data_IF_256964736255
#
_entry.id   IF_256964736255
#
_cell.length_a   1.000
_cell.length_b   1.000
_cell.length_c   1.000
_cell.angle_alpha   90.00
_cell.angle_beta   90.00
_cell.angle_gamma   90.00
#
_symmetry.space_group_name_H-M   'P 1'
#
loop_
_entity.id
_entity.type
_entity.pdbx_description
1 polymer ?
#
# COMPACT_ATOMS: atom_id res chain seq x y z
N UNK A 1 -0.34 -21.21 -14.46
CA UNK A 1 0.67 -20.93 -13.32
C UNK A 1 1.83 -21.10 -13.33
N UNK A 2 2.81 -20.34 -13.21
CA UNK A 2 3.96 -21.00 -12.83
C UNK A 2 4.72 -20.92 -11.63
N UNK A 3 5.30 -22.10 -11.28
CA UNK A 3 5.64 -22.63 -10.29
C UNK A 3 6.24 -21.39 -8.92
N UNK A 4 6.96 -20.62 -9.74
CA UNK A 4 7.23 -18.85 -8.42
C UNK A 4 6.04 -18.72 -8.15
N UNK A 5 4.76 -18.42 -8.32
CA UNK A 5 4.19 -18.07 -8.09
C UNK A 5 3.01 -19.03 -7.35
N UNK A 6 2.98 -20.13 -7.17
CA UNK A 6 2.31 -21.53 -6.49
C UNK A 6 3.38 -21.54 -5.11
N UNK A 7 4.63 -21.11 -5.31
CA UNK A 7 5.15 -21.53 -4.21
C UNK A 7 5.16 -20.13 -2.94
N UNK A 8 5.08 -19.12 -3.92
CA UNK A 8 4.96 -17.63 -3.12
C UNK A 8 3.42 -17.56 -2.51
N UNK A 9 2.54 -17.41 -3.05
CA UNK A 9 1.09 -17.44 -2.88
C UNK A 9 0.96 -18.05 -1.36
N UNK A 10 -0.21 -18.20 -0.44
CA UNK A 10 -0.85 -18.38 0.57
C UNK A 10 -2.27 -18.15 0.77
N UNK A 11 -3.18 -18.98 1.47
CA UNK A 11 -4.50 -18.45 1.10
C UNK A 11 -4.88 -18.04 2.47
N UNK A 12 -4.14 -18.09 3.57
CA UNK A 12 -4.28 -17.39 5.04
C UNK A 12 -3.47 -17.41 5.98
N UNK A 13 -3.75 -16.59 6.96
CA UNK A 13 -2.41 -15.89 7.78
C UNK A 13 -1.77 -17.00 8.92
N UNK A 14 -0.30 -16.68 8.66
CA UNK A 14 -0.55 -17.48 9.76
C UNK A 14 -0.59 -17.27 11.13
N UNK A 15 -0.39 -18.49 12.03
CA UNK A 15 -1.16 -18.04 13.36
C UNK A 15 -0.24 -17.47 14.58
N UNK A 16 1.30 -17.49 13.84
CA UNK A 16 2.34 -16.84 14.41
C UNK A 16 2.16 -15.22 14.68
N UNK A 17 1.50 -14.67 13.83
CA UNK A 17 0.63 -13.23 13.45
C UNK A 17 -0.13 -12.89 15.09
N UNK A 18 0.40 -12.59 15.89
CA UNK A 18 -1.03 -11.75 16.56
C UNK A 18 -2.41 -11.29 16.20
N UNK A 19 -3.69 -11.80 16.45
CA UNK A 19 -4.45 -10.93 15.69
C UNK A 19 -4.67 -9.81 15.94
N UNK A 20 -4.10 -9.22 17.28
CA UNK A 20 -4.55 -7.38 17.80
C UNK A 20 -2.87 -6.75 16.28
N UNK A 21 -1.92 -7.54 16.04
CA UNK A 21 -1.22 -6.93 14.59
C UNK A 21 -1.43 -7.64 13.06
N UNK A 22 -2.65 -8.06 13.11
CA UNK A 22 -3.13 -8.75 11.55
C UNK A 22 -3.89 -7.57 11.51
N UNK A 23 -3.71 -5.88 11.37
CA UNK A 23 -4.00 -5.02 10.71
C UNK A 23 -4.18 -5.25 9.57
N UNK A 24 -2.92 -5.33 8.58
CA UNK A 24 -3.07 -5.76 7.31
C UNK A 24 -3.73 -6.25 6.20
N UNK A 25 -4.59 -7.89 7.04
CA UNK A 25 -4.80 -9.02 6.20
C UNK A 25 -6.32 -8.36 5.73
N UNK A 26 -6.63 -6.80 6.73
CA UNK A 26 -8.30 -6.88 5.74
C UNK A 26 -8.12 -6.51 4.35
N UNK A 27 -6.66 -6.07 3.91
CA UNK A 27 -6.68 -5.97 2.66
C UNK A 27 -6.77 -6.72 1.31
N UNK A 28 -6.57 -7.95 2.45
CA UNK A 28 -6.43 -9.11 1.15
C UNK A 28 -7.08 -9.29 0.24
N UNK A 29 -6.79 -9.20 -1.19
CA UNK A 29 -7.68 -9.13 -2.13
C UNK A 29 -7.66 -8.05 -3.05
N UNK A 30 -8.51 -7.83 -4.29
CA UNK A 30 -8.40 -7.11 -5.10
C UNK A 30 -9.45 -5.63 -5.11
N UNK A 31 -8.38 -4.41 -5.30
CA UNK A 31 -8.83 -3.21 -5.16
C UNK A 31 -9.21 -2.18 -6.49
N UNK A 32 -10.23 -1.58 -6.65
CA UNK A 32 -10.13 -0.84 -8.06
C UNK A 32 -9.68 0.69 -6.94
N UNK A 33 -8.62 1.42 -7.36
CA UNK A 33 -8.06 2.71 -6.74
C UNK A 33 -8.24 3.88 -7.68
N UNK A 34 -8.29 5.32 -7.01
CA UNK A 34 -8.25 6.12 -7.85
C UNK A 34 -6.91 7.13 -7.14
N UNK A 35 -5.81 6.70 -7.95
CA UNK A 35 -4.67 8.20 -7.40
C UNK A 35 -5.67 9.23 -7.71
N UNK A 36 -5.18 9.96 -6.38
CA UNK A 36 -5.37 12.18 -6.90
C UNK A 36 -4.10 12.28 -6.60
N UNK A 37 -3.36 13.59 -7.06
CA UNK A 37 -2.41 14.47 -7.00
C UNK A 37 -2.43 15.90 -7.27
N UNK A 38 -1.23 16.72 -7.48
CA UNK A 38 -1.71 17.87 -7.47
C UNK A 38 -2.68 18.44 -6.90
N UNK A 39 -3.06 17.93 -5.42
CA UNK A 39 -4.40 18.84 -4.71
C UNK A 39 -3.96 20.39 -4.81
N UNK A 40 -3.16 21.28 -4.80
CA UNK A 40 -3.11 22.75 -4.72
C UNK A 40 -3.82 23.24 -5.82
N UNK A 41 -4.23 22.53 -7.23
CA UNK A 41 -4.84 23.17 -8.30
C UNK A 41 -6.69 23.04 -8.13
N UNK A 42 -7.35 23.52 -9.09
CA UNK A 42 -8.60 23.51 -9.20
C UNK A 42 -9.06 22.21 -9.46
N UNK A 43 -8.91 21.88 -10.34
CA UNK A 43 -8.97 20.11 -10.93
C UNK A 43 -7.69 19.10 -10.91
N UNK A 44 -7.69 18.80 -9.58
CA UNK A 44 -6.78 17.65 -8.95
C UNK A 44 -6.20 16.38 -10.31
N UNK A 45 -4.80 15.90 -10.57
CA UNK A 45 -5.32 14.62 -11.68
C UNK A 45 -5.83 13.68 -10.80
N UNK A 46 -6.37 13.52 -11.38
CA UNK A 46 -7.08 11.37 -11.07
C UNK A 46 -6.77 10.50 -12.04
N UNK A 47 -6.14 9.69 -11.40
CA UNK A 47 -5.81 8.18 -12.14
C UNK A 47 -6.62 6.94 -11.51
N UNK A 48 -6.94 6.17 -12.52
CA UNK A 48 -7.73 4.82 -12.20
C UNK A 48 -6.63 3.83 -12.09
N UNK A 49 -6.38 3.06 -11.16
CA UNK A 49 -5.47 1.98 -10.69
C UNK A 49 -5.75 1.07 -10.02
N UNK A 50 -4.88 -0.36 -9.99
CA UNK A 50 -5.64 -1.43 -8.79
C UNK A 50 -4.83 -1.82 -8.30
N UNK A 51 -5.13 -2.08 -6.69
CA UNK A 51 -3.95 -2.63 -6.09
C UNK A 51 -4.54 -3.93 -5.45
N UNK A 52 -3.49 -4.88 -5.89
CA UNK A 52 -4.06 -6.50 -5.51
C UNK A 52 -2.94 -6.89 -4.03
N UNK A 53 -3.76 -7.90 -2.87
CA UNK A 53 -3.19 -7.49 -1.89
C UNK A 53 -3.28 -9.36 -1.99
N UNK A 54 -2.32 -10.36 -1.60
CA UNK A 54 -2.44 -11.49 -0.95
C UNK A 54 -1.50 -11.91 0.06
N UNK A 55 -1.82 -12.93 0.84
CA UNK A 55 -1.05 -13.70 2.13
C UNK A 55 0.39 -14.36 0.82
N UNK A 56 1.24 -13.92 1.57
CA UNK A 56 2.68 -15.03 0.87
C UNK A 56 3.52 -15.41 2.10
N UNK A 57 4.64 -16.53 1.36
CA UNK A 57 5.52 -17.31 2.68
C UNK A 57 4.92 -17.74 3.87
N UNK A 58 4.28 -18.70 3.22
CA UNK A 58 3.17 -19.36 4.40
C UNK A 58 1.72 -19.06 5.24
N UNK A 59 1.51 -17.60 4.59
CA UNK A 59 1.05 -16.79 5.25
C UNK A 59 2.21 -15.93 6.58
N UNK A 60 3.09 -15.90 6.50
CA UNK A 60 4.29 -15.60 7.56
C UNK A 60 4.49 -13.64 6.92
N UNK A 61 4.11 -12.93 5.54
CA UNK A 61 4.02 -12.08 5.17
C UNK A 61 2.98 -11.60 4.18
N UNK A 62 2.30 -10.38 4.50
CA UNK A 62 1.53 -9.89 3.26
C UNK A 62 2.42 -9.43 1.62
N UNK A 63 2.16 -9.46 0.77
CA UNK A 63 2.63 -8.92 -0.36
C UNK A 63 1.61 -8.07 -1.37
N UNK A 64 1.55 -6.74 -1.87
CA UNK A 64 0.87 -6.27 -2.73
C UNK A 64 1.60 -5.79 -4.59
N UNK A 65 1.04 -5.62 -5.09
CA UNK A 65 1.19 -4.92 -6.39
C UNK A 65 0.26 -4.14 -6.72
N UNK A 66 0.80 -3.02 -6.91
CA UNK A 66 0.55 -1.25 -7.02
C UNK A 66 0.61 -1.09 -7.75
N UNK A 67 -0.85 -0.61 -9.27
CA UNK A 67 -0.52 -0.55 -10.61
C UNK A 67 -1.33 0.76 -10.79
N UNK A 68 -1.16 2.01 -11.21
CA UNK A 68 -1.10 2.83 -11.66
C UNK A 68 -0.57 3.78 -12.86
N UNK A 69 -1.48 3.87 -14.03
CA UNK A 69 -3.07 3.22 -14.20
C UNK A 69 -2.63 1.94 -14.16
N UNK A 70 -4.44 1.56 -14.40
CA UNK A 70 -4.52 0.09 -13.84
C UNK A 70 -4.05 -0.49 -15.56
N UNK A 71 -3.76 -2.31 -15.14
CA UNK A 71 -3.56 -3.12 -16.41
C UNK A 71 -4.21 -2.33 -17.71
N UNK A 72 -5.82 -2.77 -17.62
CA UNK A 72 -6.97 -2.61 -18.33
C UNK A 72 -6.54 -0.70 -18.91
N UNK A 73 -5.72 0.15 -18.20
CA UNK A 73 -5.68 1.60 -18.68
C UNK A 73 -4.21 1.55 -19.51
N UNK A 74 -3.49 1.22 -18.99
CA UNK A 74 -2.36 1.76 -19.27
C UNK A 74 -1.61 2.35 -20.84
N UNK A 75 -2.03 1.18 -21.81
CA UNK A 75 -1.76 1.52 -23.15
C UNK A 75 -2.39 2.65 -23.55
N UNK A 76 -3.64 3.05 -23.12
CA UNK A 76 -4.44 4.11 -23.57
C UNK A 76 -3.89 5.43 -22.80
N UNK A 77 -4.01 5.08 -21.48
CA UNK A 77 -3.59 6.32 -20.55
C UNK A 77 -2.34 6.33 -20.07
N UNK A 78 -1.13 7.08 -20.98
CA UNK A 78 -0.06 6.97 -20.89
C UNK A 78 0.46 8.04 -19.74
N UNK A 79 1.07 7.61 -18.54
CA UNK A 79 1.26 8.63 -17.19
C UNK A 79 3.31 8.74 -17.50
N UNK A 80 3.53 9.45 -17.40
CA UNK A 80 4.83 9.26 -17.21
C UNK A 80 5.79 8.85 -15.81
N UNK A 81 4.73 9.30 -15.03
CA UNK A 81 5.19 8.45 -13.77
C UNK A 81 4.54 7.07 -13.23
N UNK A 82 4.01 6.87 -14.67
CA UNK A 82 3.41 5.18 -14.09
C UNK A 82 3.74 4.37 -13.56
N UNK A 83 2.70 4.16 -12.48
CA UNK A 83 3.59 3.14 -11.67
C UNK A 83 3.08 1.47 -11.50
N UNK A 84 4.14 0.50 -11.32
CA UNK A 84 3.71 -0.47 -11.04
C UNK A 84 4.73 -1.47 -10.22
N UNK A 85 4.30 -1.53 -9.03
CA UNK A 85 5.61 -1.61 -7.77
C UNK A 85 4.51 -2.89 -7.12
N UNK A 86 5.80 -3.42 -6.05
CA UNK A 86 5.58 -4.22 -5.15
C UNK A 86 5.96 -3.83 -3.79
N UNK A 87 5.12 -4.04 -2.75
CA UNK A 87 5.33 -4.27 -1.27
C UNK A 87 4.99 -5.59 -0.79
N UNK A 88 6.32 -5.49 0.04
CA UNK A 88 6.37 -7.49 1.13
C UNK A 88 6.53 -6.77 2.40
N UNK A 89 5.19 -7.02 3.25
CA UNK A 89 5.24 -6.35 4.55
C UNK A 89 5.47 -7.94 5.34
N UNK A 90 6.27 -7.38 6.63
CA UNK A 90 6.90 -8.80 7.68
C UNK A 90 6.47 -8.36 9.14
N UNK A 91 5.52 -9.02 9.42
CA UNK A 91 5.83 -8.88 10.68
C UNK A 91 6.55 -9.11 11.65
N UNK A 92 7.45 -8.32 13.06
CA UNK A 92 8.58 -8.09 13.35
C UNK A 92 7.77 -8.54 14.92
N UNK A 93 7.59 -9.73 15.74
CA UNK A 93 7.24 -9.74 16.70
C UNK A 93 8.22 -8.76 17.75
N UNK A 94 9.35 -8.84 17.52
CA UNK A 94 10.47 -8.09 18.42
C UNK A 94 9.87 -6.42 18.57
N UNK A 95 9.89 -5.97 17.37
CA UNK A 95 9.23 -4.52 17.54
C UNK A 95 7.77 -4.10 17.68
N UNK A 96 6.95 -5.65 17.64
CA UNK A 96 5.26 -5.30 17.49
C UNK A 96 5.25 -4.26 16.51
N UNK A 97 5.43 -4.68 15.03
CA UNK A 97 5.18 -3.65 14.31
C UNK A 97 5.71 -4.19 12.47
N UNK A 98 5.35 -4.23 11.52
CA UNK A 98 5.79 -4.41 10.42
C UNK A 98 6.70 -3.68 9.40
N UNK A 99 7.69 -5.09 9.43
CA UNK A 99 8.79 -4.49 8.47
C UNK A 99 8.88 -4.51 6.88
N UNK A 100 8.76 -3.32 6.05
CA UNK A 100 7.91 -3.09 5.01
C UNK A 100 9.38 -2.84 3.80
N UNK A 101 9.27 -3.74 2.65
CA UNK A 101 10.19 -3.27 1.43
C UNK A 101 9.01 -3.18 0.34
N UNK A 102 9.09 -1.67 -0.47
CA UNK A 102 8.81 -1.12 -1.58
C UNK A 102 9.76 -1.48 -2.56
N UNK A 103 9.00 -1.57 -3.52
CA UNK A 103 10.19 -1.61 -4.94
C UNK A 103 9.42 -1.39 -6.43
N UNK A 104 10.11 -0.41 -7.21
CA UNK A 104 9.42 -0.17 -8.30
C UNK A 104 10.55 -0.12 -9.36
N UNK A 105 10.09 0.56 -10.36
CA UNK A 105 11.18 0.79 -11.57
C UNK A 105 12.08 1.95 -10.87
N UNK A 106 13.35 1.60 -10.76
CA UNK A 106 14.52 2.46 -10.27
C UNK A 106 14.33 3.40 -9.00
N UNK A 107 13.33 2.56 -7.86
CA UNK A 107 12.91 2.68 -6.39
C UNK A 107 13.22 1.60 -5.53
N UNK A 108 13.65 1.35 -4.26
CA UNK A 108 13.67 0.66 -3.71
C UNK A 108 13.80 1.40 -2.22
N UNK A 109 12.77 1.13 -1.07
CA UNK A 109 12.76 1.60 0.26
C UNK A 109 12.03 0.57 0.84
N UNK A 110 12.77 0.97 2.05
CA UNK A 110 12.11 0.53 3.17
C UNK A 110 11.56 1.05 4.62
N UNK A 111 10.41 0.75 4.94
CA UNK A 111 9.62 1.85 6.08
C UNK A 111 8.90 -0.02 6.94
N UNK A 112 8.75 1.45 8.02
CA UNK A 112 8.27 0.35 9.14
C UNK A 112 6.29 1.21 9.57
N UNK A 113 5.79 -0.13 9.75
CA UNK A 113 4.70 0.57 9.80
C UNK A 113 3.96 -0.03 11.43
N UNK A 114 2.99 1.09 11.43
CA UNK A 114 2.64 0.46 13.40
C UNK A 114 0.78 0.93 13.24
N UNK A 115 0.13 0.59 14.03
CA UNK A 115 -1.21 1.47 14.31
C UNK A 115 -1.41 2.31 14.96
N UNK A 116 -1.85 3.41 14.54
CA UNK A 116 -2.06 4.77 15.59
C UNK A 116 -3.80 5.37 15.29
N UNK A 117 -4.18 4.76 16.49
CA UNK A 117 -5.94 4.69 16.43
C UNK A 117 -6.49 3.52 15.66
N UNK A 118 -7.26 3.89 14.70
CA UNK A 118 -8.25 3.64 13.59
C UNK A 118 -7.02 3.49 12.48
N UNK A 119 -5.95 3.90 12.77
CA UNK A 119 -4.84 4.59 11.11
C UNK A 119 -3.83 3.42 11.30
N UNK A 120 -3.07 3.36 10.40
CA UNK A 120 -2.01 2.33 9.81
C UNK A 120 -1.05 3.27 9.14
N UNK A 121 0.19 3.88 10.13
CA UNK A 121 1.34 4.75 9.66
C UNK A 121 2.52 4.07 8.87
N UNK A 122 3.25 4.57 8.10
CA UNK A 122 4.11 3.91 7.31
C UNK A 122 5.11 5.09 7.57
N UNK A 123 6.10 4.19 8.20
CA UNK A 123 7.31 5.29 7.72
C UNK A 123 8.66 5.39 7.18
N UNK A 124 9.13 6.23 6.33
CA UNK A 124 10.67 5.58 5.87
C UNK A 124 11.65 5.09 7.05
N UNK A 125 12.08 4.24 6.63
CA UNK A 125 13.34 4.50 7.24
C UNK A 125 14.52 5.21 7.20
N UNK A 126 15.01 5.61 6.25
CA UNK A 126 16.08 6.64 5.56
C UNK A 126 15.79 8.17 5.98
N UNK A 127 14.53 8.69 6.01
CA UNK A 127 14.17 10.00 5.99
C UNK A 127 13.03 10.13 7.11
N UNK A 128 12.75 11.30 8.22
CA UNK A 128 11.26 11.67 8.69
C UNK A 128 10.58 12.26 8.30
N UNK A 129 10.74 12.86 7.22
CA UNK A 129 9.83 13.97 6.30
C UNK A 129 8.98 13.01 5.41
N UNK A 130 8.80 11.91 5.08
CA UNK A 130 7.73 11.17 4.16
C UNK A 130 7.15 10.55 5.44
N UNK A 131 5.76 10.41 4.64
CA UNK A 131 5.36 9.08 5.73
C UNK A 131 3.56 8.98 4.57
N UNK A 132 3.21 7.48 4.79
CA UNK A 132 1.89 6.80 3.90
C UNK A 132 0.93 6.44 5.19
N UNK A 133 -0.18 6.69 4.82
CA UNK A 133 -1.29 6.32 6.17
C UNK A 133 -2.73 6.06 5.53
N UNK A 134 -2.91 4.53 5.83
CA UNK A 134 -4.04 3.52 5.48
C UNK A 134 -4.82 4.35 6.74
N UNK A 135 -6.31 4.99 6.01
CA UNK A 135 -7.36 5.54 6.90
C UNK A 135 -8.67 5.74 7.01
N UNK A 136 -9.77 5.10 7.18
CA UNK A 136 -11.21 4.69 6.93
C UNK A 136 -11.24 3.41 6.37
N UNK A 137 -10.56 2.19 7.05
CA UNK A 137 -10.49 0.86 6.93
C UNK A 137 -11.43 0.40 7.20
N UNK A 138 -12.19 -0.36 5.64
CA UNK A 138 -13.47 -1.10 6.26
C UNK A 138 -13.24 -2.57 4.89
N UNK A 139 -14.02 -3.60 5.66
CA UNK A 139 -13.65 -4.57 4.88
C UNK A 139 -14.17 -4.13 3.01
N UNK A 140 -14.74 -3.62 2.83
CA UNK A 140 -15.23 -3.03 1.20
C UNK A 140 -14.23 -1.77 0.56
N UNK A 141 -13.88 -0.69 1.89
CA UNK A 141 -13.65 0.73 1.55
C UNK A 141 -11.71 1.30 2.60
N UNK A 142 -11.26 1.49 1.83
CA UNK A 142 -9.98 2.14 2.51
C UNK A 142 -10.03 3.89 1.87
N UNK A 143 -8.99 4.39 2.15
CA UNK A 143 -8.30 5.64 2.21
C UNK A 143 -6.96 5.32 2.08
N UNK A 144 -5.96 6.35 1.77
CA UNK A 144 -4.54 5.89 1.66
C UNK A 144 -4.18 7.15 1.29
N UNK A 145 -3.35 8.30 2.08
CA UNK A 145 -2.31 9.61 1.37
C UNK A 145 -0.88 9.22 1.96
N UNK A 146 -0.54 9.58 0.88
CA UNK A 146 1.14 10.84 1.06
C UNK A 146 1.68 11.72 1.78
N UNK A 147 1.99 11.35 2.54
CA UNK A 147 2.16 12.94 3.39
C UNK A 147 3.73 13.48 3.48
N UNK A 148 4.16 14.95 3.19
CA UNK A 148 5.24 15.21 3.64
C UNK A 148 5.16 16.07 4.32
N UNK A 149 6.37 16.35 5.42
CA UNK A 149 6.57 17.31 6.16
C UNK A 149 7.13 18.75 6.26
N UNK A 150 6.59 19.71 6.15
CA UNK A 150 6.98 20.96 5.33
C UNK A 150 7.66 21.54 6.30
N UNK A 151 8.48 22.69 6.57
CA UNK A 151 9.26 23.38 6.98
C UNK A 151 8.96 23.61 8.66
N UNK A 152 7.63 23.84 8.69
CA UNK A 152 7.15 24.09 10.22
C UNK A 152 6.89 22.53 11.06
N UNK A 153 7.00 22.09 10.71
CA UNK A 153 7.40 20.06 11.31
C UNK A 153 5.79 19.78 10.78
N UNK A 154 4.95 20.68 10.09
CA UNK A 154 3.35 19.98 9.60
C UNK A 154 3.58 18.98 8.80
N UNK A 155 2.24 17.94 8.67
CA UNK A 155 1.90 17.06 7.62
C UNK A 155 1.52 17.46 6.61
N UNK A 156 2.15 17.33 5.61
CA UNK A 156 1.16 17.93 4.29
C UNK A 156 0.86 17.09 3.61
N UNK A 157 -0.31 16.95 2.95
CA UNK A 157 -1.21 15.79 1.90
C UNK A 157 -0.68 16.13 0.58
N UNK A 158 -0.06 15.43 -0.20
CA UNK A 158 0.55 15.39 -1.93
C UNK A 158 0.00 14.34 -2.55
N UNK A 159 -0.64 13.46 -2.14
CA UNK A 159 -1.04 12.76 -3.36
C UNK A 159 -2.34 11.91 -2.27
N UNK A 160 -3.32 10.77 -2.70
CA UNK A 160 -4.39 10.46 -1.85
C UNK A 160 -4.55 9.31 -3.13
N UNK A 161 -5.14 7.91 -2.07
CA UNK A 161 -6.12 6.70 -3.09
C UNK A 161 -6.98 6.82 -2.39
N UNK A 162 -8.24 6.77 -3.08
CA UNK A 162 -9.35 6.06 -2.49
C UNK A 162 -9.74 4.31 -3.27
N UNK A 163 -9.79 3.56 -2.63
CA UNK A 163 -10.07 2.69 -2.88
C UNK A 163 -11.19 2.11 -2.77
N UNK A 164 -11.75 1.02 -3.31
CA UNK A 164 -12.77 -0.22 -3.04
C UNK A 164 -12.76 -0.99 -3.45
N UNK A 165 -13.24 -2.31 -2.49
CA UNK A 165 -12.77 -3.52 -3.31
C UNK A 165 -13.36 -3.83 -4.48
N UNK A 166 -12.89 -4.56 -5.35
CA UNK A 166 -12.95 -4.97 -6.84
C UNK A 166 -14.33 -5.90 -6.48
N UNK A 167 -15.48 -5.64 -7.47
CA UNK A 167 -16.58 -6.52 -7.77
C UNK A 167 -15.79 -7.81 -8.86
N UNK A 168 -16.01 -8.99 -8.16
CA UNK A 168 -15.31 -10.55 -8.27
C UNK A 168 -16.11 -11.14 -9.44
#
# INVERSE_FOLDING_TARGET
MNQFIKALYYDKKDPYIPEEYNFFGVFVGEWDIEWVDHLEVDEPRRVKGEWIFSWVLEGAAIQDVFIVPSRSERLQNKQPDAEYGTTLRIFNPKTSAWDIFYGCRGEAIRLTAYKVGQDIILTENTTEEMRYVFSEITSTSFKWRKELKNASGKWDVIAKVRAQRAKG
#
